data_IF_230774594943
#
_entry.id   IF_230774594943
#
_cell.length_a   1.000
_cell.length_b   1.000
_cell.length_c   1.000
_cell.angle_alpha   90.00
_cell.angle_beta   90.00
_cell.angle_gamma   90.00
#
_symmetry.space_group_name_H-M   'P 1'
#
loop_
_entity.id
_entity.type
_entity.pdbx_description
1 polymer ?
#
# COMPACT_ATOMS: atom_id res chain seq x y z
N UNK A 1 -5.90 30.06 3.31
CA UNK A 1 -5.63 28.77 3.26
C UNK A 1 -6.85 28.54 3.35
N UNK A 2 -7.09 27.11 2.35
CA UNK A 2 -8.26 26.45 1.85
C UNK A 2 -7.81 25.70 1.34
N UNK A 3 -8.87 24.22 1.66
CA UNK A 3 -8.74 23.03 1.13
C UNK A 3 -10.18 22.84 0.12
N UNK A 4 -9.23 22.34 -1.26
CA UNK A 4 -10.18 22.06 -2.02
C UNK A 4 -10.29 20.32 -3.00
N UNK A 5 -11.14 19.50 -3.52
CA UNK A 5 -11.29 18.70 -4.25
C UNK A 5 -10.26 18.88 -5.59
N UNK A 6 -9.00 17.92 -5.65
CA UNK A 6 -8.42 17.92 -6.93
C UNK A 6 -8.91 18.09 -7.88
N UNK A 7 -9.15 18.68 -8.76
CA UNK A 7 -9.83 18.59 -10.08
C UNK A 7 -8.15 18.35 -11.34
N UNK A 8 -9.21 17.51 -12.32
CA UNK A 8 -8.18 16.86 -13.37
C UNK A 8 -7.01 18.50 -14.06
N UNK A 9 -8.30 19.73 -13.62
CA UNK A 9 -7.22 20.59 -14.21
C UNK A 9 -5.73 20.97 -13.59
N UNK A 10 -5.80 20.32 -12.48
CA UNK A 10 -4.60 20.78 -11.04
C UNK A 10 -3.69 19.44 -11.33
N UNK A 11 -3.65 18.64 -12.33
CA UNK A 11 -2.89 17.47 -12.22
C UNK A 11 -1.18 18.30 -13.41
N UNK A 12 -1.07 19.03 -14.13
CA UNK A 12 0.10 19.61 -14.38
C UNK A 12 0.89 20.13 -13.09
N UNK A 13 0.59 21.03 -12.31
CA UNK A 13 0.70 21.40 -11.24
C UNK A 13 1.51 20.37 -10.53
N UNK A 14 0.43 19.48 -10.35
CA UNK A 14 0.88 17.83 -9.26
C UNK A 14 1.70 17.34 -9.70
N UNK A 15 2.10 17.28 -10.89
CA UNK A 15 3.22 16.96 -11.35
C UNK A 15 4.88 17.02 -10.77
N UNK A 16 4.70 18.71 -10.91
CA UNK A 16 5.66 19.54 -10.25
C UNK A 16 6.21 18.72 -8.70
N UNK A 17 5.11 18.43 -7.62
CA UNK A 17 4.98 18.55 -6.25
C UNK A 17 5.41 16.77 -6.34
N UNK A 18 5.75 15.98 -6.86
CA UNK A 18 6.63 14.52 -6.93
C UNK A 18 7.60 14.65 -6.48
N UNK A 19 8.06 13.47 -5.05
CA UNK A 19 8.88 13.85 -4.65
C UNK A 19 10.23 13.04 -5.43
N UNK A 20 11.48 13.19 -5.00
CA UNK A 20 12.33 12.45 -5.50
C UNK A 20 12.49 10.92 -5.46
N UNK A 21 12.58 10.28 -6.57
CA UNK A 21 12.61 9.37 -6.50
C UNK A 21 10.89 8.24 -6.39
N UNK A 22 10.37 8.97 -5.97
CA UNK A 22 8.79 8.58 -6.31
C UNK A 22 8.20 8.48 -7.89
N UNK A 23 8.66 8.73 -8.72
CA UNK A 23 8.32 8.44 -10.11
C UNK A 23 7.33 9.74 -10.60
N UNK A 24 5.84 8.99 -11.65
CA UNK A 24 5.06 10.12 -11.56
C UNK A 24 3.86 10.03 -11.20
N UNK A 25 3.80 11.06 -9.88
CA UNK A 25 2.44 10.40 -9.16
C UNK A 25 1.30 10.66 -10.48
N UNK A 26 0.79 11.57 -11.11
CA UNK A 26 -0.14 12.01 -11.74
C UNK A 26 -1.01 10.98 -11.95
N UNK A 27 -0.67 9.65 -12.63
CA UNK A 27 -1.55 8.50 -12.91
C UNK A 27 -2.43 8.10 -11.89
N UNK A 28 -1.72 7.89 -10.36
CA UNK A 28 -2.38 7.62 -9.20
C UNK A 28 -3.16 8.70 -8.68
N UNK A 29 -2.85 9.62 -8.85
CA UNK A 29 -3.50 10.88 -8.17
C UNK A 29 -4.93 11.16 -9.80
N UNK A 30 -4.96 11.00 -10.87
CA UNK A 30 -6.00 10.58 -11.94
C UNK A 30 -6.88 9.20 -11.23
N UNK A 31 -5.94 8.23 -10.94
CA UNK A 31 -7.16 7.67 -10.66
C UNK A 31 -7.71 7.58 -9.09
N UNK A 32 -7.41 8.50 -8.37
CA UNK A 32 -8.06 9.04 -7.36
C UNK A 32 -9.27 9.98 -7.91
N UNK A 33 -9.21 10.66 -8.26
CA UNK A 33 -10.02 11.46 -8.70
C UNK A 33 -11.62 11.01 -9.38
N UNK A 34 -11.20 9.96 -10.47
CA UNK A 34 -11.42 8.93 -10.81
C UNK A 34 -12.48 7.76 -10.08
N UNK A 35 -12.16 7.57 -8.80
CA UNK A 35 -12.42 6.66 -8.15
C UNK A 35 -14.07 6.90 -6.81
N UNK A 36 -15.00 6.48 -6.75
CA UNK A 36 -15.69 7.11 -5.81
C UNK A 36 -15.32 6.68 -4.19
N UNK A 37 -14.26 5.54 -3.96
CA UNK A 37 -13.75 5.66 -2.73
C UNK A 37 -12.63 5.89 -2.54
N UNK A 38 -12.10 7.24 -3.38
CA UNK A 38 -10.94 7.86 -3.23
C UNK A 38 -11.56 9.48 -2.97
N UNK A 39 -10.60 10.08 -2.28
CA UNK A 39 -11.40 11.58 -2.00
C UNK A 39 -9.92 12.68 -1.67
N UNK A 40 -9.27 12.97 -3.38
CA UNK A 40 -8.11 13.46 -3.31
C UNK A 40 -8.73 15.32 -2.82
N UNK A 41 -7.66 15.66 -2.31
CA UNK A 41 -7.67 17.15 -1.50
C UNK A 41 -6.77 17.68 -2.12
N UNK A 42 -6.07 19.29 -2.23
CA UNK A 42 -5.45 20.08 -2.25
C UNK A 42 -5.26 21.06 -1.25
N UNK A 43 -4.67 21.63 -0.95
CA UNK A 43 -4.09 22.71 0.06
C UNK A 43 -3.94 23.96 -0.56
N UNK A 44 -4.76 25.19 -0.37
CA UNK A 44 -4.51 26.41 -1.17
C UNK A 44 -4.07 27.45 -0.51
N UNK A 45 -3.01 28.09 -0.72
CA UNK A 45 -2.29 29.47 -0.02
C UNK A 45 -1.89 30.21 -1.30
N UNK A 46 -2.87 31.59 -1.06
CA UNK A 46 -2.65 32.46 -2.06
C UNK A 46 -2.75 31.83 -3.49
N UNK A 47 -3.51 31.29 -3.44
CA UNK A 47 -4.02 30.42 -4.96
C UNK A 47 -3.00 29.89 -5.43
N UNK A 48 -2.40 29.36 -4.43
CA UNK A 48 -1.29 28.47 -5.24
C UNK A 48 -1.63 26.97 -4.09
N UNK A 49 -1.68 25.84 -4.74
CA UNK A 49 -1.34 24.07 -4.13
C UNK A 49 -0.13 23.91 -3.72
N UNK A 50 0.14 24.26 -2.32
CA UNK A 50 1.24 23.82 -1.47
C UNK A 50 0.92 22.49 -1.32
N UNK A 51 0.15 21.94 -0.68
CA UNK A 51 0.35 20.43 -0.31
C UNK A 51 -1.04 19.94 -1.67
N UNK A 52 -0.65 18.33 -1.25
CA UNK A 52 -2.12 17.30 -1.68
C UNK A 52 -1.99 16.38 -0.41
N UNK A 53 -3.09 15.27 -0.75
CA UNK A 53 -3.03 14.26 -0.01
C UNK A 53 -4.45 13.60 -0.47
N UNK A 54 -5.26 12.35 0.09
CA UNK A 54 -5.92 11.75 -0.02
C UNK A 54 -6.23 10.78 0.57
N UNK A 55 -7.76 10.71 1.12
CA UNK A 55 -8.46 9.50 1.92
C UNK A 55 -9.42 8.31 1.41
N UNK A 56 -8.87 7.43 1.39
CA UNK A 56 -8.67 6.23 0.58
C UNK A 56 -10.05 5.30 1.59
N UNK A 57 -11.27 5.27 1.36
CA UNK A 57 -11.96 4.47 2.04
C UNK A 57 -12.29 2.85 1.57
N UNK A 58 -11.97 2.17 2.51
CA UNK A 58 -12.17 0.98 2.94
C UNK A 58 -13.36 0.39 3.60
N UNK A 59 -14.84 0.69 3.42
CA UNK A 59 -15.50 0.46 4.56
C UNK A 59 -15.45 1.47 5.58
N UNK A 60 -15.20 0.60 6.75
CA UNK A 60 -14.93 1.54 7.94
C UNK A 60 -13.39 2.25 8.54
N UNK A 61 -12.37 1.60 7.53
CA UNK A 61 -10.81 1.96 7.63
C UNK A 61 -10.53 3.19 6.57
N UNK A 62 -9.35 3.97 7.10
CA UNK A 62 -9.42 5.11 6.00
C UNK A 62 -7.64 4.95 6.10
N UNK A 63 -7.04 5.00 4.88
CA UNK A 63 -5.79 4.94 4.27
C UNK A 63 -5.80 6.65 4.09
N UNK A 64 -4.64 7.29 4.29
CA UNK A 64 -3.93 8.28 4.11
C UNK A 64 -2.82 8.12 3.39
N UNK A 65 -2.74 8.37 1.91
CA UNK A 65 -1.92 8.21 0.38
C UNK A 65 -1.82 9.75 0.33
N UNK A 66 -0.61 9.71 -0.34
CA UNK A 66 -0.05 10.87 -1.49
C UNK A 66 0.09 12.46 -0.75
N UNK A 67 0.14 12.25 0.50
CA UNK A 67 0.26 13.42 1.84
C UNK A 67 1.79 14.23 1.20
N UNK A 68 2.04 14.63 0.36
CA UNK A 68 3.05 15.30 -0.64
C UNK A 68 2.35 17.13 0.04
N UNK A 69 3.78 17.99 0.98
CA UNK A 69 4.08 19.32 0.88
C UNK A 69 5.00 19.93 -0.35
N UNK A 70 4.79 20.91 -0.98
CA UNK A 70 5.87 21.60 -1.90
C UNK A 70 7.53 21.90 -1.22
N UNK A 71 8.44 21.15 -2.17
CA UNK A 71 9.48 21.40 -1.29
C UNK A 71 9.95 22.59 -0.59
N UNK A 72 9.66 23.51 -1.58
CA UNK A 72 9.85 25.30 -0.83
C UNK A 72 8.74 25.78 0.24
N UNK A 73 7.60 24.84 0.29
CA UNK A 73 6.81 25.30 1.40
C UNK A 73 6.73 24.06 2.67
N UNK A 74 7.38 23.41 2.65
CA UNK A 74 8.63 22.45 3.79
C UNK A 74 8.47 23.79 4.97
N UNK A 75 8.51 22.94 6.11
CA UNK A 75 8.81 23.15 7.81
C UNK A 75 7.75 24.23 7.84
N UNK A 76 6.49 25.03 7.24
CA UNK A 76 5.41 25.57 7.53
C UNK A 76 4.45 25.52 8.30
N UNK A 77 4.88 23.65 8.63
CA UNK A 77 3.25 23.24 9.14
C UNK A 77 2.02 22.85 8.58
N UNK A 78 1.82 23.06 6.81
CA UNK A 78 1.16 22.42 6.19
C UNK A 78 0.96 20.50 6.01
N UNK A 79 2.19 19.91 5.91
CA UNK A 79 1.94 18.68 6.49
C UNK A 79 0.87 18.23 7.66
N UNK A 80 0.68 19.01 8.37
CA UNK A 80 -0.02 18.65 9.71
C UNK A 80 -1.45 19.24 9.10
N UNK A 81 -1.25 20.16 8.83
CA UNK A 81 -2.58 21.04 8.08
C UNK A 81 -3.53 19.79 7.07
N UNK A 82 -2.88 19.56 6.13
CA UNK A 82 -3.33 18.61 5.24
C UNK A 82 -3.74 17.60 5.96
N UNK A 83 -2.77 16.81 6.86
CA UNK A 83 -3.03 15.44 7.50
C UNK A 83 -4.51 15.78 8.53
N UNK A 84 -4.59 16.68 8.73
CA UNK A 84 -5.96 17.27 9.88
C UNK A 84 -7.22 17.10 9.11
N UNK A 85 -7.02 17.93 7.69
CA UNK A 85 -7.95 17.82 7.06
C UNK A 85 -8.61 16.33 6.67
N UNK A 86 -7.86 15.48 6.11
CA UNK A 86 -7.90 14.27 5.44
C UNK A 86 -8.29 13.22 7.02
N UNK A 87 -8.10 13.65 8.31
CA UNK A 87 -8.72 12.75 9.15
C UNK A 87 -10.00 13.25 9.65
N UNK A 88 -10.12 14.49 9.29
CA UNK A 88 -11.51 15.10 9.77
C UNK A 88 -12.47 14.86 8.38
N UNK A 89 -12.52 14.16 7.14
CA UNK A 89 -12.67 13.64 6.05
C UNK A 89 -12.80 11.87 6.44
N UNK A 90 -12.18 11.19 6.86
CA UNK A 90 -12.08 10.23 7.37
C UNK A 90 -13.21 9.65 8.72
N UNK A 91 -13.34 10.37 9.60
CA UNK A 91 -14.22 10.53 10.72
C UNK A 91 -15.38 11.41 10.15
N UNK A 92 -15.48 12.20 9.15
CA UNK A 92 -16.89 12.68 8.35
C UNK A 92 -18.01 10.61 7.94
N UNK A 93 -16.81 10.09 7.81
CA UNK A 93 -16.96 8.98 6.70
C UNK A 93 -17.28 7.91 7.76
N UNK A 94 -17.24 8.02 9.01
CA UNK A 94 -17.50 7.11 10.28
C UNK A 94 -16.38 5.82 10.06
N UNK A 95 -15.32 6.20 9.45
CA UNK A 95 -13.68 5.34 9.62
C UNK A 95 -13.64 5.02 10.99
N UNK A 96 -13.39 3.58 11.92
CA UNK A 96 -12.80 3.98 13.13
C UNK A 96 -11.68 3.56 13.17
N UNK A 97 -11.18 2.98 11.89
CA UNK A 97 -9.55 3.17 11.79
C UNK A 97 -9.01 4.22 10.32
N UNK A 98 -7.96 4.64 11.24
CA UNK A 98 -6.97 5.68 9.95
C UNK A 98 -5.57 5.14 10.02
N UNK A 99 -4.96 4.37 8.45
CA UNK A 99 -4.11 3.76 8.20
C UNK A 99 -3.07 5.06 7.71
N UNK A 100 -1.92 4.59 7.66
CA UNK A 100 -0.69 5.21 6.67
C UNK A 100 0.51 4.51 6.99
N UNK A 101 1.51 4.48 5.21
CA UNK A 101 2.62 4.34 5.68
C UNK A 101 3.60 6.02 5.64
N UNK A 102 4.44 5.90 7.06
CA UNK A 102 5.05 7.22 6.82
C UNK A 102 6.42 6.85 6.48
N UNK A 103 6.91 8.03 5.77
CA UNK A 103 8.43 7.91 5.63
C UNK A 103 9.10 8.42 6.91
N UNK A 104 10.37 8.78 6.89
CA UNK A 104 11.38 9.32 8.08
C UNK A 104 11.00 10.62 8.40
N UNK A 105 10.40 11.21 7.27
CA UNK A 105 10.37 12.85 7.40
C UNK A 105 9.19 12.71 7.42
N UNK A 106 8.24 12.10 7.65
CA UNK A 106 6.15 11.96 7.97
C UNK A 106 6.00 11.80 9.25
N UNK A 107 6.91 10.67 9.75
CA UNK A 107 6.45 9.82 11.02
C UNK A 107 6.06 10.83 12.13
N UNK A 108 7.22 11.89 12.40
CA UNK A 108 7.02 12.78 13.48
C UNK A 108 5.93 13.52 13.72
N UNK A 109 5.18 14.23 12.18
CA UNK A 109 4.20 14.84 12.07
C UNK A 109 2.94 13.83 12.27
N UNK A 110 3.03 12.63 12.40
CA UNK A 110 1.73 11.83 12.52
C UNK A 110 1.70 11.44 13.98
N UNK A 111 3.27 11.23 14.25
CA UNK A 111 2.87 10.55 15.80
C UNK A 111 2.20 11.90 16.91
N UNK A 112 2.72 12.99 16.33
CA UNK A 112 1.87 14.56 17.11
C UNK A 112 0.76 14.79 16.78
N UNK A 113 0.13 13.56 15.62
CA UNK A 113 -1.69 13.78 15.91
C UNK A 113 -1.88 12.68 16.49
N UNK A 114 -1.30 11.84 17.09
CA UNK A 114 -1.42 10.66 18.27
C UNK A 114 -1.71 9.69 17.07
N UNK A 115 -0.89 9.11 16.20
CA UNK A 115 -0.85 7.99 15.15
C UNK A 115 0.22 6.97 16.13
N UNK A 116 0.00 5.89 15.46
CA UNK A 116 0.79 5.02 16.46
C UNK A 116 1.15 4.00 15.58
N UNK A 117 2.50 3.16 16.36
CA UNK A 117 2.93 2.54 14.85
C UNK A 117 2.40 1.45 15.15
N UNK A 118 2.14 0.14 14.31
CA UNK A 118 1.31 -1.35 14.10
C UNK A 118 2.64 -2.31 13.56
N UNK A 119 3.53 -1.95 12.71
CA UNK A 119 4.36 -2.34 12.34
C UNK A 119 5.25 -2.06 11.31
N UNK A 120 6.45 -2.43 10.67
CA UNK A 120 7.32 -1.72 9.80
C UNK A 120 7.21 -2.81 8.94
N UNK A 121 7.29 -1.69 7.50
CA UNK A 121 7.46 -2.49 6.22
C UNK A 121 8.90 -2.35 5.90
N UNK A 122 9.72 -3.37 5.62
CA UNK A 122 11.12 -3.58 4.93
C UNK A 122 11.27 -3.68 3.37
N UNK A 123 12.05 -2.95 2.84
CA UNK A 123 12.58 -2.80 1.53
C UNK A 123 13.97 -2.94 1.43
N UNK A 124 13.39 -4.63 -0.07
CA UNK A 124 14.49 -4.95 -0.53
C UNK A 124 14.62 -4.50 -2.35
N UNK A 125 15.85 -4.26 -2.49
CA UNK A 125 15.74 -3.43 -3.72
C UNK A 125 16.96 -4.09 -4.58
N UNK A 126 17.29 -4.19 -5.69
CA UNK A 126 18.25 -4.72 -6.10
C UNK A 126 18.70 -6.77 -6.12
N UNK A 127 17.62 -7.03 -5.62
CA UNK A 127 17.16 -8.02 -5.25
C UNK A 127 18.24 -9.41 -6.30
N UNK A 128 19.32 -10.36 -5.88
CA UNK A 128 19.66 -11.50 -7.11
C UNK A 128 19.46 -12.41 -5.55
N UNK A 129 19.25 -13.32 -6.56
CA UNK A 129 18.87 -15.00 -6.34
C UNK A 129 19.51 -15.39 -6.82
N UNK A 130 20.58 -16.77 -6.20
CA UNK A 130 21.77 -17.45 -7.03
C UNK A 130 20.67 -17.98 -7.96
N UNK A 131 19.72 -19.33 -7.49
CA UNK A 131 19.20 -19.94 -8.28
C UNK A 131 17.61 -19.97 -8.25
N UNK A 132 16.75 -19.87 -8.96
CA UNK A 132 15.25 -20.12 -8.91
C UNK A 132 14.53 -21.43 -9.51
N UNK A 133 14.21 -22.54 -8.61
CA UNK A 133 13.68 -23.01 -8.70
C UNK A 133 12.59 -23.25 -9.96
N UNK A 134 11.91 -24.37 -10.46
CA UNK A 134 10.64 -24.22 -11.46
C UNK A 134 9.15 -23.77 -10.60
N UNK A 135 8.19 -23.19 -11.23
CA UNK A 135 7.65 -22.78 -10.76
C UNK A 135 6.49 -24.00 -9.83
N UNK A 136 6.02 -23.88 -8.69
CA UNK A 136 5.51 -25.25 -8.28
C UNK A 136 4.21 -25.25 -9.04
N UNK A 137 3.90 -26.66 -9.15
CA UNK A 137 2.85 -27.30 -9.84
C UNK A 137 1.43 -26.50 -8.98
N UNK A 138 1.67 -26.08 -7.84
CA UNK A 138 0.13 -25.66 -7.27
C UNK A 138 -0.25 -24.05 -7.43
N UNK A 139 0.93 -23.27 -8.52
CA UNK A 139 0.60 -21.97 -8.67
C UNK A 139 -0.32 -22.75 -9.84
N UNK A 140 -1.61 -22.13 -10.35
CA UNK A 140 -1.92 -21.79 -11.38
C UNK A 140 -2.64 -20.13 -11.90
N UNK A 141 -3.03 -20.16 -12.94
CA UNK A 141 -4.18 -18.56 -13.09
C UNK A 141 -4.97 -18.63 -12.58
N UNK A 142 -5.21 -17.29 -12.48
CA UNK A 142 -6.55 -17.05 -11.72
C UNK A 142 -8.21 -17.44 -12.51
N UNK A 143 -8.80 -18.16 -11.79
CA UNK A 143 -10.04 -18.54 -12.53
C UNK A 143 -11.32 -17.69 -11.74
N UNK A 144 -12.59 -18.13 -12.26
CA UNK A 144 -13.79 -17.11 -11.23
C UNK A 144 -14.33 -17.32 -10.50
N UNK A 145 -13.98 -19.14 -10.20
CA UNK A 145 -14.50 -20.09 -8.92
C UNK A 145 -13.73 -19.77 -8.27
N UNK A 146 -12.82 -19.27 -7.89
CA UNK A 146 -11.62 -19.14 -7.00
C UNK A 146 -11.76 -17.67 -6.31
N UNK A 147 -13.02 -16.47 -6.96
CA UNK A 147 -13.26 -15.15 -6.90
C UNK A 147 -13.10 -14.89 -4.86
N UNK A 148 -14.23 -15.62 -4.28
CA UNK A 148 -14.79 -15.89 -2.84
C UNK A 148 -13.88 -16.19 -2.02
N UNK A 149 -13.52 -17.41 -2.56
CA UNK A 149 -11.92 -17.64 -1.72
C UNK A 149 -10.81 -16.73 -1.59
N UNK A 150 -10.53 -16.24 -2.70
CA UNK A 150 -9.51 -14.96 -2.87
C UNK A 150 -9.70 -13.62 -1.85
N UNK A 151 -11.09 -13.40 -2.29
CA UNK A 151 -11.55 -12.10 -1.14
C UNK A 151 -11.81 -12.33 0.29
N UNK A 152 -12.33 -13.64 0.39
CA UNK A 152 -12.11 -14.06 2.23
C UNK A 152 -10.65 -14.26 2.62
N UNK A 153 -10.28 -14.54 1.50
CA UNK A 153 -8.05 -14.64 2.33
C UNK A 153 -7.79 -13.25 2.13
N UNK A 154 -7.72 -12.38 1.61
CA UNK A 154 -7.88 -10.98 1.68
C UNK A 154 -8.31 -10.17 2.97
N UNK A 155 -9.38 -10.58 3.00
CA UNK A 155 -10.37 -9.66 4.30
C UNK A 155 -9.52 -10.22 5.37
N UNK A 156 -9.80 -11.17 5.62
CA UNK A 156 -9.19 -11.97 6.64
C UNK A 156 -7.43 -11.52 6.97
N UNK A 157 -6.47 -11.18 6.35
CA UNK A 157 -5.34 -10.98 6.22
C UNK A 157 -5.27 -9.22 6.26
N UNK A 158 -6.06 -8.58 5.45
CA UNK A 158 -6.13 -6.79 5.87
C UNK A 158 -6.55 -6.72 6.66
N UNK A 159 -7.58 -7.72 7.18
CA UNK A 159 -8.52 -6.91 8.51
C UNK A 159 -9.35 -5.64 7.66
N UNK A 160 -10.18 -5.67 6.62
CA UNK A 160 -10.32 -4.48 5.95
C UNK A 160 -10.74 -4.88 4.40
N UNK A 161 -12.43 -4.43 3.76
CA UNK A 161 -12.67 -4.77 3.04
C UNK A 161 -12.52 -4.20 1.66
N UNK A 162 -11.31 -4.63 1.31
CA UNK A 162 -10.64 -3.51 -0.22
C UNK A 162 -10.83 -4.16 -1.43
N UNK A 163 -12.53 -4.61 -1.49
CA UNK A 163 -12.63 -5.87 -2.71
C UNK A 163 -12.36 -4.90 -4.08
N UNK A 164 -12.85 -3.30 -3.88
CA UNK A 164 -12.91 -2.56 -5.26
C UNK A 164 -11.26 -2.67 -5.41
N UNK A 165 -10.33 -2.45 -4.54
CA UNK A 165 -8.73 -2.10 -5.05
C UNK A 165 -8.52 -3.85 -6.04
N UNK A 166 -8.83 -5.35 -5.38
CA UNK A 166 -8.06 -6.01 -6.16
C UNK A 166 -8.88 -6.74 -6.92
N UNK A 167 -9.91 -6.96 -6.91
CA UNK A 167 -11.19 -7.69 -7.74
C UNK A 167 -10.80 -7.07 -9.07
N UNK A 168 -10.52 -6.20 -9.47
CA UNK A 168 -9.92 -5.49 -10.58
C UNK A 168 -8.86 -6.00 -11.45
N UNK A 169 -8.12 -6.77 -10.84
CA UNK A 169 -6.52 -7.11 -10.86
C UNK A 169 -6.67 -8.77 -11.28
N UNK A 170 -7.78 -9.48 -10.48
CA UNK A 170 -7.95 -11.22 -10.51
C UNK A 170 -7.75 -11.60 -11.69
N UNK A 171 -8.05 -11.38 -12.87
CA UNK A 171 -7.86 -12.03 -14.06
C UNK A 171 -6.24 -11.79 -15.09
N UNK A 172 -5.49 -11.13 -14.30
CA UNK A 172 -4.09 -11.05 -14.40
C UNK A 172 -3.09 -12.24 -13.16
N UNK A 173 -4.08 -12.37 -12.46
CA UNK A 173 -3.30 -12.87 -11.26
C UNK A 173 -2.86 -14.65 -11.37
N UNK A 174 -2.47 -15.06 -10.24
CA UNK A 174 -1.85 -15.67 -10.20
C UNK A 174 -2.66 -16.54 -8.61
N UNK A 175 -2.87 -17.76 -8.51
CA UNK A 175 -3.66 -18.59 -7.37
C UNK A 175 -2.76 -20.06 -6.64
N UNK A 176 -2.21 -20.11 -5.71
CA UNK A 176 -2.02 -21.10 -4.84
C UNK A 176 -2.65 -21.69 -4.50
N UNK A 177 -3.01 -23.37 -4.99
CA UNK A 177 -4.34 -24.27 -4.64
C UNK A 177 -3.42 -25.69 -4.11
N UNK A 178 -4.46 -25.46 -2.80
CA UNK A 178 -3.92 -26.83 -2.26
C UNK A 178 -5.44 -27.57 -1.90
N UNK A 179 -5.58 -29.03 -2.62
CA UNK A 179 -6.87 -29.48 -1.70
C UNK A 179 -7.82 -28.60 -2.33
N UNK A 180 -8.38 -28.05 -3.33
CA UNK A 180 -9.45 -27.04 -4.17
C UNK A 180 -9.52 -25.93 -2.93
N UNK A 181 -8.23 -25.35 -2.29
CA UNK A 181 -8.55 -24.36 -1.45
C UNK A 181 -7.64 -23.13 -1.59
N UNK A 182 -7.54 -22.25 -2.23
CA UNK A 182 -6.87 -21.14 -2.34
C UNK A 182 -5.98 -20.85 -1.22
N UNK A 183 -4.59 -21.10 -1.12
CA UNK A 183 -3.91 -20.85 0.48
C UNK A 183 -2.97 -19.14 0.09
N UNK A 184 -2.91 -19.25 -1.07
CA UNK A 184 -2.06 -17.58 -2.00
C UNK A 184 -2.40 -17.10 -3.09
N UNK A 185 -2.68 -16.10 -3.48
CA UNK A 185 -2.51 -15.13 -4.60
C UNK A 185 -1.47 -14.09 -4.81
N UNK A 186 -0.95 -13.79 -6.05
CA UNK A 186 -0.04 -13.00 -6.27
C UNK A 186 -1.12 -12.09 -7.71
N UNK A 187 -1.15 -10.77 -7.34
CA UNK A 187 -1.67 -10.06 -8.21
C UNK A 187 -0.71 -8.78 -8.88
N UNK A 188 -0.26 -9.44 -10.20
CA UNK A 188 1.37 -8.78 -11.18
C UNK A 188 0.69 -7.08 -10.95
N UNK A 189 -0.50 -7.15 -11.64
CA UNK A 189 -0.64 -5.54 -12.07
C UNK A 189 -1.32 -4.42 -10.81
N UNK A 190 -1.17 -5.48 -9.23
CA UNK A 190 -1.94 -4.19 -8.26
C UNK A 190 -0.69 -3.99 -7.51
N UNK A 191 -0.53 -2.69 -7.86
CA UNK A 191 0.93 -1.79 -7.48
C UNK A 191 2.60 -2.33 -7.04
N UNK A 192 2.93 -2.74 -6.30
CA UNK A 192 4.13 -3.49 -6.29
C UNK A 192 4.10 -4.64 -6.64
N UNK A 193 3.06 -5.32 -6.68
CA UNK A 193 2.63 -6.67 -7.13
C UNK A 193 1.94 -7.86 -5.79
N UNK A 194 0.74 -7.16 -5.20
CA UNK A 194 0.31 -7.54 -4.01
C UNK A 194 0.59 -9.42 -3.99
N UNK A 195 1.16 -9.78 -2.92
CA UNK A 195 1.69 -11.52 -2.46
C UNK A 195 1.02 -11.70 -0.81
N UNK A 196 -0.26 -12.32 -1.05
CA UNK A 196 -0.90 -12.79 0.33
C UNK A 196 -0.71 -14.61 0.08
N UNK A 197 -0.72 -14.94 1.36
CA UNK A 197 -0.96 -16.41 1.73
C UNK A 197 -1.48 -16.48 3.62
N UNK A 198 -1.83 -17.41 3.30
CA UNK A 198 -2.10 -18.15 4.72
C UNK A 198 -1.45 -19.21 5.08
N UNK A 199 -0.35 -19.81 4.19
CA UNK A 199 0.68 -20.98 4.31
C UNK A 199 2.03 -20.79 3.72
N UNK A 200 3.10 -20.81 4.29
CA UNK A 200 3.83 -20.17 4.13
C UNK A 200 4.65 -20.63 2.81
N UNK A 201 4.86 -21.86 2.78
CA UNK A 201 4.93 -23.02 1.42
C UNK A 201 4.33 -22.30 0.29
N UNK A 202 3.05 -22.03 0.60
CA UNK A 202 2.36 -21.25 -0.63
C UNK A 202 2.80 -19.49 -1.22
N UNK A 203 2.82 -19.10 0.17
CA UNK A 203 3.43 -17.27 0.17
C UNK A 203 4.80 -17.43 -0.71
N UNK A 204 5.86 -18.62 -0.22
CA UNK A 204 7.53 -18.70 -0.76
C UNK A 204 6.91 -19.21 -2.16
N UNK A 205 6.40 -19.80 -2.38
CA UNK A 205 6.25 -20.17 -4.32
C UNK A 205 6.08 -19.35 -5.05
N UNK A 206 4.52 -18.26 -4.59
CA UNK A 206 4.44 -17.47 -5.06
C UNK A 206 5.40 -16.05 -5.18
N UNK A 207 6.24 -16.16 -3.92
CA UNK A 207 7.21 -15.14 -4.26
C UNK A 207 8.74 -15.44 -4.95
N UNK A 208 8.77 -16.70 -4.98
CA UNK A 208 10.02 -17.11 -6.48
C UNK A 208 9.42 -16.56 -7.30
N UNK A 209 8.04 -17.02 -7.74
CA UNK A 209 6.91 -16.84 -9.26
C UNK A 209 7.55 -15.07 -9.79
N UNK A 210 7.12 -14.41 -8.56
CA UNK A 210 7.75 -13.22 -8.51
C UNK A 210 9.02 -12.87 -8.96
N UNK A 211 9.70 -13.18 -8.25
CA UNK A 211 11.61 -12.84 -8.14
C UNK A 211 11.61 -12.99 -9.44
N UNK A 212 11.16 -14.29 -10.38
CA UNK A 212 11.77 -14.33 -12.09
C UNK A 212 12.30 -13.02 -12.82
N UNK A 213 10.77 -11.70 -12.25
CA UNK A 213 10.97 -10.87 -13.10
C UNK A 213 10.89 -9.32 -12.19
N UNK A 214 11.49 -9.77 -11.43
CA UNK A 214 11.40 -8.32 -10.36
C UNK A 214 12.43 -8.82 -9.35
N UNK A 215 13.08 -7.05 -9.15
CA UNK A 215 14.20 -7.51 -7.59
C UNK A 215 13.84 -6.30 -7.03
N UNK A 216 12.62 -6.24 -6.70
CA UNK A 216 12.35 -5.11 -5.52
C UNK A 216 10.74 -6.46 -4.19
N UNK A 217 11.25 -6.15 -3.38
CA UNK A 217 10.31 -6.57 -2.72
C UNK A 217 10.32 -5.84 -1.14
N UNK A 218 8.66 -5.43 -1.36
CA UNK A 218 8.40 -4.58 0.29
C UNK A 218 7.70 -5.23 0.82
N UNK A 219 7.41 -5.88 2.29
CA UNK A 219 6.98 -6.69 3.10
C UNK A 219 7.05 -6.37 4.85
N UNK A 220 6.02 -6.87 5.70
CA UNK A 220 6.26 -6.61 7.11
C UNK A 220 7.18 -7.38 7.74
N UNK A 221 7.76 -6.80 8.58
CA UNK A 221 9.12 -7.50 8.97
C UNK A 221 8.64 -8.70 9.90
N UNK A 222 7.28 -8.68 10.22
CA UNK A 222 6.64 -10.19 11.07
C UNK A 222 6.57 -11.35 10.06
N UNK A 223 7.00 -11.26 8.84
CA UNK A 223 7.34 -11.98 7.61
C UNK A 223 8.66 -12.51 7.26
N UNK A 224 8.72 -13.18 9.02
CA UNK A 224 10.55 -13.47 9.45
C UNK A 224 10.73 -14.36 8.12
N UNK A 225 9.81 -15.33 7.67
CA UNK A 225 10.88 -16.40 6.68
C UNK A 225 10.77 -16.08 5.70
N UNK A 226 10.29 -15.01 5.03
CA UNK A 226 10.49 -13.95 3.70
C UNK A 226 11.93 -13.41 4.08
N UNK A 227 11.82 -12.71 5.24
CA UNK A 227 12.87 -11.71 5.41
C UNK A 227 14.57 -12.46 5.65
N UNK A 228 14.26 -13.85 6.62
CA UNK A 228 15.26 -14.77 6.63
C UNK A 228 16.03 -15.28 5.19
N UNK A 229 15.05 -15.55 4.15
CA UNK A 229 15.42 -15.99 3.29
C UNK A 229 16.05 -15.43 2.45
N UNK A 230 15.46 -13.73 1.94
CA UNK A 230 16.33 -12.74 1.13
C UNK A 230 17.71 -12.32 2.00
N UNK A 231 17.63 -12.44 3.68
CA UNK A 231 19.10 -12.21 3.76
C UNK A 231 20.37 -12.92 4.02
N UNK A 232 19.52 -14.69 3.76
CA UNK A 232 20.44 -15.73 3.61
C UNK A 232 21.06 -15.41 1.98
N UNK A 233 20.60 -15.03 1.22
CA UNK A 233 20.90 -14.56 -0.18
C UNK A 233 21.17 -13.90 -0.27
N UNK A 234 21.96 -12.90 0.60
CA UNK A 234 23.08 -11.94 0.77
C UNK A 234 22.22 -10.67 0.57
N UNK A 235 20.64 -10.40 0.45
CA UNK A 235 20.23 -9.06 -0.12
C UNK A 235 20.14 -8.46 1.08
N UNK A 236 20.00 -7.40 1.44
CA UNK A 236 20.24 -6.51 2.69
C UNK A 236 19.05 -5.59 2.48
N UNK A 237 18.31 -5.53 3.71
CA UNK A 237 17.36 -4.15 4.21
C UNK A 237 17.70 -2.75 3.69
N UNK A 238 17.06 -2.53 2.47
CA UNK A 238 18.05 -0.87 2.15
C UNK A 238 17.25 0.04 3.24
N UNK A 239 15.73 0.53 3.27
CA UNK A 239 15.10 1.19 4.14
C UNK A 239 13.95 0.47 4.80
N UNK A 240 13.54 1.04 5.89
CA UNK A 240 12.06 0.71 6.91
C UNK A 240 11.27 2.20 6.10
N UNK A 241 9.82 1.97 6.49
CA UNK A 241 8.74 2.42 6.56
C UNK A 241 7.46 1.97 7.84
N UNK A 242 7.55 2.84 8.45
CA UNK A 242 6.59 2.76 9.73
C UNK A 242 4.94 2.29 9.22
N UNK A 243 4.45 1.59 9.29
CA UNK A 243 2.90 1.68 8.99
C UNK A 243 2.33 2.21 10.74
N UNK A 244 1.28 3.42 10.45
CA UNK A 244 1.07 3.67 11.31
C UNK A 244 -1.15 3.70 11.78
N UNK A 245 -1.09 3.98 12.86
CA UNK A 245 -2.58 4.22 12.72
C UNK A 245 -3.40 5.21 13.32
N UNK A 246 -4.52 5.88 13.44
CA UNK A 246 -4.94 6.54 13.98
C UNK A 246 -6.63 5.91 14.70
N UNK A 247 -7.18 5.92 15.67
CA UNK A 247 -8.29 4.53 15.96
C UNK A 247 -8.38 3.42 16.56
N UNK A 248 -8.72 3.15 15.75
CA UNK A 248 -9.02 1.30 16.17
C UNK A 248 -8.08 0.42 15.60
N UNK A 249 -6.76 0.04 16.40
CA UNK A 249 -5.80 -0.90 15.85
C UNK A 249 -6.95 -1.89 15.05
N UNK A 250 -6.64 -2.39 13.58
CA UNK A 250 -7.29 -3.37 12.71
C UNK A 250 -5.87 -4.29 13.13
N UNK A 251 -7.02 -6.18 12.80
CA UNK A 251 -6.12 -7.16 13.85
C UNK A 251 -5.38 -7.69 11.95
N UNK A 252 -4.59 -7.08 11.35
CA UNK A 252 -3.69 -7.45 9.99
C UNK A 252 -3.02 -8.36 10.30
N UNK A 253 -2.67 -9.48 9.28
CA UNK A 253 -1.86 -10.77 9.74
C UNK A 253 -0.47 -10.40 9.10
N UNK A 254 0.04 -9.75 9.43
CA UNK A 254 1.58 -9.13 8.97
C UNK A 254 1.89 -10.20 7.96
N UNK A 255 2.19 -11.56 9.10
CA UNK A 255 3.17 -12.48 8.64
C UNK A 255 2.80 -13.12 6.96
N UNK A 256 0.99 -12.60 6.70
CA UNK A 256 0.76 -13.64 5.23
C UNK A 256 0.87 -12.60 4.31
N UNK A 257 1.53 -11.46 4.25
CA UNK A 257 1.86 -11.00 3.48
C UNK A 257 2.99 -10.52 3.18
N UNK A 258 3.11 -11.13 1.79
CA UNK A 258 4.91 -11.37 1.24
C UNK A 258 5.58 -10.41 0.33
N UNK A 259 4.42 -9.76 -0.36
CA UNK A 259 4.60 -7.98 -1.04
C UNK A 259 3.27 -7.29 -0.56
N UNK A 260 3.43 -6.11 -0.67
CA UNK A 260 2.28 -5.19 0.02
C UNK A 260 1.68 -4.46 -1.83
N UNK A 261 1.14 -3.92 -1.33
CA UNK A 261 0.12 -3.56 -2.50
C UNK A 261 1.25 -2.26 -2.89
N UNK A 262 1.58 -1.43 -1.97
CA UNK A 262 1.82 0.12 -2.37
C UNK A 262 2.23 0.97 -1.10
N UNK A 263 2.52 2.31 -1.10
CA UNK A 263 3.09 2.95 0.11
C UNK A 263 1.88 3.82 0.68
N UNK A 264 1.05 4.15 -0.32
CA UNK A 264 -0.74 4.89 -0.35
C UNK A 264 -1.72 3.47 0.50
N UNK A 265 -1.42 2.59 0.22
CA UNK A 265 -2.61 1.32 0.75
C UNK A 265 -1.45 0.23 1.38
N UNK A 266 -1.47 -0.18 2.39
CA UNK A 266 -0.41 -1.46 2.64
C UNK A 266 -0.84 -2.84 2.26
#
# INVERSE_FOLDING_TARGET
MNFDPIQFSDLPIITTLSPEGWGNITIKIQHYIESPFCLPIKLLVDQKIVAIGTTIIHSNVAWLGHIIVSADERGKGYGKHITQELIRIANSKKCKSIQLIATDMGAPVYTKLGFKESSSYLFFDDIQITQLEEPDHSIQHYQSHYSEQLLALDQKTAAENRRFEIEPHFTAGFVYVENKTVRGYYLPTLGEGLIVANKQSAGMALLKLYLRQNSKIVLPQENTTTVSFLLNQGNPIKRRAKRMYLGENIDVQFKSIFNRIGGNIG
#
